data_IF_121781973271
#
_entry.id   IF_121781973271
#
_cell.length_a   1.000
_cell.length_b   1.000
_cell.length_c   1.000
_cell.angle_alpha   90.00
_cell.angle_beta   90.00
_cell.angle_gamma   90.00
#
_symmetry.space_group_name_H-M   'P 1'
#
loop_
_entity.id
_entity.type
_entity.pdbx_description
1 polymer ?
#
# COMPACT_ATOMS: atom_id res chain seq x y z
N UNK A 1 -20.31 -29.72 9.57
CA UNK A 1 -19.67 -29.59 9.44
C UNK A 1 -19.33 -29.14 9.10
N UNK A 2 -19.42 -28.33 8.72
CA UNK A 2 -19.06 -28.02 8.96
C UNK A 2 -18.61 -27.14 9.05
N UNK A 3 -18.03 -27.26 9.68
CA UNK A 3 -16.64 -26.69 9.72
C UNK A 3 -16.43 -26.13 9.00
N UNK A 4 -15.55 -26.62 8.19
CA UNK A 4 -14.54 -25.31 7.24
C UNK A 4 -15.49 -24.60 7.23
N UNK A 5 -16.81 -24.33 6.78
CA UNK A 5 -17.46 -22.82 6.74
C UNK A 5 -16.55 -22.09 7.57
N UNK A 6 -16.64 -22.37 8.76
CA UNK A 6 -16.24 -21.52 10.06
C UNK A 6 -14.72 -21.17 9.75
N UNK A 7 -13.84 -22.06 8.97
CA UNK A 7 -12.74 -21.56 9.18
C UNK A 7 -12.46 -20.36 7.70
N UNK A 8 -13.15 -20.43 7.05
CA UNK A 8 -13.23 -19.57 5.90
C UNK A 8 -13.55 -18.23 6.15
N UNK A 9 -14.62 -17.95 7.53
CA UNK A 9 -14.71 -16.57 8.07
C UNK A 9 -13.80 -15.77 8.91
N UNK A 10 -12.84 -16.73 8.98
CA UNK A 10 -11.89 -15.97 9.82
C UNK A 10 -10.79 -15.34 9.00
N UNK A 11 -11.07 -14.35 8.54
CA UNK A 11 -10.40 -13.27 7.33
C UNK A 11 -9.49 -12.10 8.59
N UNK A 12 -8.60 -12.10 8.47
CA UNK A 12 -7.59 -11.04 9.07
C UNK A 12 -7.91 -9.47 8.33
N UNK A 13 -8.49 -8.55 9.30
CA UNK A 13 -8.63 -7.62 9.26
C UNK A 13 -7.53 -6.58 8.74
N UNK A 14 -7.36 -6.14 7.38
CA UNK A 14 -6.26 -5.37 7.67
C UNK A 14 -6.45 -3.77 7.19
N UNK A 15 -5.52 -2.89 7.08
CA UNK A 15 -5.57 -1.78 6.83
C UNK A 15 -4.37 -1.92 5.74
N UNK A 16 -4.48 -1.62 4.44
CA UNK A 16 -3.21 -1.75 3.64
C UNK A 16 -2.71 -0.48 2.93
N UNK A 17 -1.70 -0.34 3.36
CA UNK A 17 -1.36 1.06 2.56
C UNK A 17 -0.53 0.48 1.26
N UNK A 18 -0.81 1.07 0.02
CA UNK A 18 -0.45 1.51 -0.96
C UNK A 18 0.43 2.49 -1.34
N UNK A 19 1.99 2.25 -1.88
CA UNK A 19 2.98 2.83 -2.02
C UNK A 19 3.43 2.60 -3.37
N UNK A 20 4.49 3.46 -3.97
CA UNK A 20 5.05 2.47 -4.79
C UNK A 20 5.94 4.18 -5.83
N UNK A 21 6.20 3.49 -7.06
CA UNK A 21 7.19 4.98 -7.42
C UNK A 21 5.77 5.45 -8.76
N UNK A 22 5.92 6.97 -8.64
CA UNK A 22 5.60 7.53 -9.40
C UNK A 22 5.17 7.84 -10.90
N UNK A 23 5.70 6.92 -11.59
CA UNK A 23 5.42 6.34 -12.95
C UNK A 23 4.70 5.26 -12.70
N UNK A 24 4.63 5.14 -11.93
CA UNK A 24 3.53 3.43 -11.71
C UNK A 24 1.84 3.95 -12.25
N UNK A 25 1.80 2.68 -13.13
CA UNK A 25 0.59 3.49 -13.68
C UNK A 25 -0.88 2.24 -14.77
N UNK A 26 -0.39 1.64 -13.84
CA UNK A 26 -1.19 0.41 -14.71
C UNK A 26 -1.97 -0.73 -13.49
N UNK A 27 -3.06 0.14 -13.41
CA UNK A 27 -4.31 -0.05 -12.20
C UNK A 27 -4.74 -1.52 -12.57
N UNK A 28 -4.50 -2.18 -13.47
CA UNK A 28 -5.03 -3.89 -13.57
C UNK A 28 -4.06 -4.13 -12.90
N UNK A 29 -2.94 -4.23 -13.10
CA UNK A 29 -1.45 -4.89 -12.12
C UNK A 29 -1.93 -4.83 -10.79
N UNK A 30 -2.35 -3.67 -10.55
CA UNK A 30 -2.34 -3.36 -9.34
C UNK A 30 -3.47 -4.03 -8.67
N UNK A 31 -4.70 -4.17 -9.11
CA UNK A 31 -5.92 -4.74 -8.35
C UNK A 31 -5.47 -6.27 -8.72
N UNK A 32 -4.96 -6.54 -9.56
CA UNK A 32 -4.86 -8.07 -9.98
C UNK A 32 -3.61 -8.87 -8.54
N UNK A 33 -2.79 -8.09 -8.32
CA UNK A 33 -1.59 -8.10 -7.58
C UNK A 33 -2.25 -8.10 -5.85
N UNK A 34 -3.04 -6.86 -5.84
CA UNK A 34 -3.79 -7.33 -3.77
C UNK A 34 -4.74 -8.67 -3.84
N UNK A 35 -5.42 -9.01 -5.17
CA UNK A 35 -6.57 -9.46 -5.23
C UNK A 35 -6.00 -10.69 -5.10
N UNK A 36 -4.87 -11.38 -5.40
CA UNK A 36 -4.07 -12.65 -5.55
C UNK A 36 -3.60 -12.30 -3.76
N UNK A 37 -2.96 -11.75 -3.24
CA UNK A 37 -2.08 -11.65 -2.11
C UNK A 37 -3.34 -11.89 -1.06
N UNK A 38 -4.21 -11.15 -1.06
CA UNK A 38 -5.21 -11.40 0.12
C UNK A 38 -6.04 -12.85 0.04
N UNK A 39 -6.23 -13.34 -1.14
CA UNK A 39 -7.17 -14.73 -1.38
C UNK A 39 -5.71 -15.50 -0.86
N UNK A 40 -4.38 -15.17 -1.19
CA UNK A 40 -3.69 -16.58 -0.28
C UNK A 40 -3.27 -16.45 0.86
N UNK A 41 -3.50 -15.11 1.71
CA UNK A 41 -3.40 -15.05 2.90
C UNK A 41 -4.74 -14.73 3.99
N UNK A 42 -5.67 -14.72 3.02
CA UNK A 42 -6.96 -14.70 3.97
C UNK A 42 -7.41 -13.32 4.65
N UNK A 43 -6.43 -12.55 3.81
CA UNK A 43 -6.61 -11.14 4.45
C UNK A 43 -8.10 -10.39 3.76
N UNK A 44 -8.59 -9.62 4.52
CA UNK A 44 -9.81 -8.61 4.23
C UNK A 44 -9.19 -7.13 4.32
N UNK A 45 -8.91 -6.76 3.41
CA UNK A 45 -9.20 -5.03 3.46
C UNK A 45 -10.08 -4.31 3.78
N UNK A 46 -9.92 -3.30 4.69
CA UNK A 46 -11.01 -2.24 5.15
C UNK A 46 -10.64 -1.17 4.69
N UNK A 47 -9.42 -0.65 4.90
CA UNK A 47 -8.76 0.99 4.99
C UNK A 47 -7.88 0.30 3.86
N UNK A 48 -7.77 2.02 3.01
CA UNK A 48 -6.54 2.28 2.29
C UNK A 48 -5.82 3.23 3.01
N UNK A 49 -4.10 2.97 3.07
CA UNK A 49 -3.49 4.40 3.29
C UNK A 49 -2.64 4.58 2.63
N UNK A 50 -2.94 5.53 2.13
CA UNK A 50 -1.90 6.44 0.91
C UNK A 50 -1.50 7.44 1.25
N UNK A 51 -0.28 7.98 0.77
CA UNK A 51 0.27 9.37 0.61
C UNK A 51 -0.33 10.63 -0.36
N UNK A 52 -0.79 10.52 -1.10
CA UNK A 52 -1.59 11.00 -1.97
C UNK A 52 -0.65 11.74 -3.13
N UNK A 53 0.55 10.91 -3.27
CA UNK A 53 1.72 11.49 -4.18
C UNK A 53 0.91 10.80 -5.80
N UNK A 54 1.27 11.27 -6.87
CA UNK A 54 0.97 10.41 -8.18
C UNK A 54 1.60 9.12 -8.72
N UNK A 55 1.11 8.14 -9.43
CA UNK A 55 1.51 7.34 -9.67
C UNK A 55 0.69 5.94 -8.34
N UNK A 56 1.33 5.12 -7.88
CA UNK A 56 0.82 4.51 -7.41
C UNK A 56 -0.35 4.70 -6.25
N UNK A 57 -0.06 5.76 -5.27
CA UNK A 57 -0.47 6.62 -4.32
C UNK A 57 -1.92 6.44 -4.80
N UNK A 58 -1.95 7.50 -6.20
CA UNK A 58 -3.49 7.84 -6.73
C UNK A 58 -4.15 6.38 -6.96
N UNK A 59 -3.21 5.72 -7.47
CA UNK A 59 -4.07 4.37 -7.95
C UNK A 59 -4.45 3.53 -6.70
N UNK A 60 -4.24 3.53 -5.98
CA UNK A 60 -4.36 3.00 -4.69
C UNK A 60 -5.60 3.82 -4.04
N UNK A 61 -5.61 5.50 -4.18
CA UNK A 61 -7.40 5.79 -3.98
C UNK A 61 -8.00 5.64 -4.67
N UNK A 62 -7.91 5.39 -6.07
CA UNK A 62 -8.81 4.73 -6.78
C UNK A 62 -9.12 3.83 -6.64
N UNK A 63 -8.57 2.67 -5.92
CA UNK A 63 -8.75 1.18 -5.65
C UNK A 63 -9.98 1.31 -4.55
N UNK A 64 -9.72 2.38 -3.37
CA UNK A 64 -10.17 2.34 -2.36
C UNK A 64 -11.51 2.89 -2.75
N UNK A 65 -11.84 3.62 -3.61
CA UNK A 65 -12.80 4.22 -4.51
C UNK A 65 -13.66 3.23 -4.78
N UNK A 66 -13.58 2.89 -5.35
CA UNK A 66 -14.02 1.51 -6.55
C UNK A 66 -14.17 0.57 -5.77
N UNK A 67 -13.65 -0.14 -4.09
CA UNK A 67 -14.58 -1.14 -3.80
C UNK A 67 -14.87 -0.98 -2.27
N UNK A 68 -15.33 0.70 -2.17
CA UNK A 68 -15.69 1.11 -1.31
C UNK A 68 -14.89 1.39 0.32
N UNK A 69 -14.18 1.45 0.33
CA UNK A 69 -12.63 1.50 1.44
C UNK A 69 -12.38 2.59 1.75
N UNK A 70 -12.39 2.29 3.26
CA UNK A 70 -11.94 3.71 3.64
C UNK A 70 -10.71 4.13 3.43
N UNK A 71 -10.76 5.61 3.26
CA UNK A 71 -9.39 6.13 2.64
C UNK A 71 -8.70 6.91 3.63
N UNK A 72 -7.39 6.59 3.88
CA UNK A 72 -6.91 7.47 4.58
C UNK A 72 -5.68 8.23 3.99
N UNK A 73 -5.18 9.62 3.72
CA UNK A 73 -4.39 10.33 3.17
C UNK A 73 -3.25 11.21 4.11
N UNK A 74 -2.20 10.65 3.98
CA UNK A 74 -0.90 11.28 4.71
C UNK A 74 -0.51 12.13 4.08
N UNK A 75 -0.90 13.23 3.88
CA UNK A 75 0.12 14.59 3.30
C UNK A 75 1.23 14.54 3.53
N UNK A 76 2.61 15.38 2.66
CA UNK A 76 3.87 15.51 2.98
C UNK A 76 3.26 17.32 3.11
N UNK A 77 3.62 17.30 4.68
CA UNK A 77 3.53 18.61 5.35
C UNK A 77 4.85 19.78 4.93
N UNK A 78 5.20 20.38 3.05
CA UNK A 78 6.44 20.74 3.45
C UNK A 78 6.83 22.23 4.05
N UNK A 79 5.91 22.73 4.17
CA UNK A 79 5.85 23.94 5.03
C UNK A 79 6.11 23.88 6.56
N UNK A 80 6.09 22.83 6.90
CA UNK A 80 6.47 22.59 8.48
C UNK A 80 7.87 21.88 8.22
N UNK A 81 7.98 20.68 7.44
CA UNK A 81 9.05 19.91 7.72
C UNK A 81 10.34 20.08 6.46
N UNK A 82 10.07 20.64 5.59
CA UNK A 82 10.94 21.00 4.19
C UNK A 82 11.39 20.26 3.63
N UNK A 83 12.56 20.15 2.81
CA UNK A 83 12.94 19.00 2.69
C UNK A 83 12.64 17.51 3.25
N UNK A 84 12.20 17.60 4.19
CA UNK A 84 12.04 15.92 5.27
C UNK A 84 10.73 15.81 5.37
N UNK A 85 9.42 16.46 4.47
CA UNK A 85 8.19 16.46 4.21
C UNK A 85 7.74 14.94 3.93
N UNK A 86 8.71 14.43 2.71
CA UNK A 86 8.42 13.25 2.26
C UNK A 86 8.63 11.84 3.04
N UNK A 87 9.71 12.27 3.84
CA UNK A 87 10.10 10.91 4.89
C UNK A 87 9.22 10.69 5.77
N UNK A 88 8.96 11.83 6.62
CA UNK A 88 8.18 12.73 7.39
C UNK A 88 6.62 11.62 6.96
N UNK A 89 6.20 11.93 6.00
CA UNK A 89 4.81 11.51 5.65
C UNK A 89 5.13 9.82 5.45
N UNK A 90 6.22 9.48 4.71
CA UNK A 90 6.31 7.96 4.79
C UNK A 90 6.39 7.31 5.93
N UNK A 91 7.03 7.67 7.33
CA UNK A 91 6.91 7.07 8.44
C UNK A 91 5.69 7.02 8.61
N UNK A 92 4.77 7.83 9.00
CA UNK A 92 3.08 8.06 9.01
C UNK A 92 2.32 6.81 8.47
N UNK A 93 2.33 7.10 7.49
CA UNK A 93 1.78 6.10 6.36
C UNK A 93 2.05 4.10 6.98
N UNK A 94 3.16 4.15 6.60
CA UNK A 94 4.32 2.66 7.46
C UNK A 94 3.51 2.60 9.35
N UNK A 95 3.19 3.39 9.83
CA UNK A 95 2.73 3.14 11.18
C UNK A 95 1.46 3.04 11.24
N UNK A 96 0.73 3.74 10.15
CA UNK A 96 -1.30 3.45 10.18
C UNK A 96 -1.53 2.04 9.32
N UNK A 97 -0.65 1.28 9.01
CA UNK A 97 -0.82 0.40 8.23
C UNK A 97 -0.28 -1.18 8.94
N UNK A 98 -1.27 -1.73 8.48
CA UNK A 98 -1.05 -3.32 9.04
C UNK A 98 -0.13 -4.46 7.91
N UNK A 99 -0.37 -4.23 6.62
CA UNK A 99 0.14 -4.51 5.80
C UNK A 99 0.55 -3.38 4.60
N UNK A 100 1.28 -3.59 3.80
CA UNK A 100 1.74 -2.38 3.02
C UNK A 100 1.91 -2.89 1.64
N UNK A 101 1.79 -2.69 0.48
CA UNK A 101 1.74 -3.08 -1.32
C UNK A 101 2.43 -2.02 -1.74
N UNK A 102 3.90 -2.50 -2.32
CA UNK A 102 4.69 -1.31 -2.90
C UNK A 102 4.33 -1.63 -3.86
N UNK A 103 4.32 -0.55 -5.43
CA UNK A 103 4.90 -0.99 -6.23
C UNK A 103 5.98 -0.33 -7.25
N UNK A 104 7.20 -1.30 -7.44
CA UNK A 104 8.57 -0.81 -7.51
C UNK A 104 9.02 -0.93 -8.29
N UNK A 105 9.68 0.24 -9.10
CA UNK A 105 10.44 0.20 -10.42
C UNK A 105 12.34 -0.25 -10.44
N UNK A 106 12.31 -0.40 -9.09
CA UNK A 106 13.70 -1.33 -8.41
C UNK A 106 14.40 0.02 -8.28
N UNK A 107 14.30 0.78 -8.60
CA UNK A 107 15.26 1.93 -8.56
C UNK A 107 14.59 3.71 -7.70
N UNK A 108 13.58 3.80 -7.39
CA UNK A 108 12.91 5.10 -6.52
C UNK A 108 13.84 4.76 -5.21
N UNK A 109 13.54 5.91 -4.85
CA UNK A 109 14.30 5.73 -3.27
C UNK A 109 13.30 5.98 -2.27
N UNK A 110 11.94 6.62 -2.73
CA UNK A 110 10.72 7.07 -1.83
C UNK A 110 10.23 5.91 -1.49
N UNK A 111 9.93 4.99 -2.40
CA UNK A 111 9.66 3.36 -1.92
C UNK A 111 10.68 2.61 -1.59
N UNK A 112 11.89 2.77 -1.76
CA UNK A 112 12.76 1.97 -1.55
C UNK A 112 12.64 2.15 0.30
N UNK A 113 12.57 3.53 1.31
CA UNK A 113 12.35 4.14 1.94
C UNK A 113 10.99 3.74 2.31
N UNK A 114 9.79 3.39 2.24
CA UNK A 114 9.04 2.59 2.79
C UNK A 114 9.24 1.61 2.91
N UNK A 115 10.12 0.63 2.35
CA UNK A 115 10.05 -0.76 2.18
C UNK A 115 10.79 -0.60 3.08
N UNK A 116 12.05 -0.14 3.71
CA UNK A 116 12.94 -0.16 4.64
C UNK A 116 12.08 -0.08 5.81
N UNK A 117 11.46 1.06 5.79
CA UNK A 117 10.09 0.99 7.07
C UNK A 117 9.38 0.22 7.25
N UNK A 118 8.70 -0.63 6.68
CA UNK A 118 7.61 -1.88 6.83
C UNK A 118 8.78 -2.57 7.79
N UNK A 119 10.23 -3.00 7.66
CA UNK A 119 11.21 -3.87 8.33
C UNK A 119 11.55 -3.20 9.09
N UNK A 120 11.67 -1.89 9.46
CA UNK A 120 11.85 -1.25 10.55
C UNK A 120 10.77 -1.59 11.89
N UNK A 121 9.36 -1.30 11.41
CA UNK A 121 8.51 -1.14 12.05
C UNK A 121 7.68 -2.57 12.07
N UNK A 122 8.32 -3.84 11.48
CA UNK A 122 7.94 -5.00 11.51
C UNK A 122 6.46 -5.35 10.57
N UNK A 123 6.09 -4.41 9.40
CA UNK A 123 5.00 -4.70 8.73
C UNK A 123 5.24 -5.62 7.25
N UNK A 124 4.51 -6.42 7.43
CA UNK A 124 4.70 -7.11 5.81
C UNK A 124 4.71 -6.43 4.92
N UNK A 125 5.29 -6.11 4.07
CA UNK A 125 5.88 -5.99 2.58
C UNK A 125 5.85 -6.83 1.45
N UNK A 126 4.61 -6.32 0.67
CA UNK A 126 4.62 -6.85 -0.53
C UNK A 126 5.19 -6.65 -1.75
N UNK A 127 5.88 -6.48 -2.19
CA UNK A 127 6.94 -5.60 -3.28
C UNK A 127 6.21 -6.54 -4.90
N UNK A 128 5.71 -6.07 -6.05
CA UNK A 128 5.55 -6.10 -7.09
C UNK A 128 6.62 -4.99 -7.69
N UNK A 129 7.68 -6.13 -8.91
CA UNK A 129 8.23 -4.92 -9.47
C UNK A 129 7.37 -4.78 -10.77
N UNK A 130 7.61 -3.62 -11.40
CA UNK A 130 7.47 -3.71 -12.90
C UNK A 130 8.70 -2.32 -13.59
N UNK A 131 8.24 -2.70 -14.81
CA UNK A 131 9.52 -1.67 -15.64
C UNK A 131 8.60 -0.37 -16.12
N UNK A 132 9.27 0.37 -16.57
CA UNK A 132 9.38 1.35 -16.96
C UNK A 132 9.43 1.39 -18.41
N UNK A 133 8.45 1.73 -19.37
CA UNK A 133 8.67 1.80 -20.99
C UNK A 133 9.33 3.18 -20.88
N UNK A 134 10.20 3.30 -20.17
CA UNK A 134 10.52 4.96 -20.92
C UNK A 134 11.16 4.73 -21.91
#
# INVERSE_FOLDING_TARGET
>A
MHNEANNKQDNEIMRAAIVGSRDFNDYNMLVEYIYNICIENNYSITEIVSGGARGADKLGEQFANNYNLKLTVFKADWNKYGKRAGFVRNVDIIKNCDICFAFWDGESHGTKHDIDLCKDYNKKCYIKLFKNKG
#
